data_IF_244112248259
#
_entry.id   IF_244112248259
#
_cell.length_a   1.000
_cell.length_b   1.000
_cell.length_c   1.000
_cell.angle_alpha   90.00
_cell.angle_beta   90.00
_cell.angle_gamma   90.00
#
_symmetry.space_group_name_H-M   'P 1'
#
loop_
_entity.id
_entity.type
_entity.pdbx_description
1 polymer ?
#
# COMPACT_ATOMS: atom_id res chain seq x y z
N UNK A 1 -32.62 16.97 15.47
CA UNK A 1 -31.34 17.26 15.63
C UNK A 1 -30.96 18.60 14.70
N UNK A 2 -30.30 19.98 15.28
CA UNK A 2 -30.23 20.87 14.87
C UNK A 2 -28.28 20.84 14.88
N UNK A 3 -28.35 19.96 13.64
CA UNK A 3 -27.09 19.85 13.46
C UNK A 3 -26.00 21.21 13.69
N UNK A 4 -24.77 21.37 13.88
CA UNK A 4 -24.17 23.06 13.21
C UNK A 4 -24.30 23.24 12.01
N UNK A 5 -24.40 23.89 11.26
CA UNK A 5 -24.54 24.60 10.38
C UNK A 5 -23.35 25.70 9.77
N UNK A 6 -22.35 25.30 10.60
CA UNK A 6 -20.90 26.24 10.41
C UNK A 6 -19.63 25.14 10.18
N UNK A 7 -19.08 25.01 9.45
CA UNK A 7 -17.76 23.57 9.85
C UNK A 7 -16.85 24.79 10.58
N UNK A 8 -15.92 23.94 11.33
CA UNK A 8 -15.21 24.62 12.37
C UNK A 8 -13.80 25.39 11.56
N UNK A 9 -13.30 24.87 10.53
CA UNK A 9 -12.48 25.27 9.63
C UNK A 9 -13.32 26.18 8.57
N UNK A 10 -12.72 27.47 8.43
CA UNK A 10 -13.45 28.21 7.10
C UNK A 10 -12.41 29.06 6.80
N UNK A 11 -12.32 28.62 5.23
CA UNK A 11 -11.47 30.03 4.96
C UNK A 11 -11.84 31.38 5.01
N UNK A 12 -10.68 32.61 5.33
CA UNK A 12 -11.38 34.08 5.71
C UNK A 12 -12.32 34.23 4.07
N UNK A 13 -12.91 35.16 4.58
CA UNK A 13 -13.97 35.67 3.64
C UNK A 13 -15.08 35.00 3.91
N UNK A 14 -15.31 34.06 3.93
CA UNK A 14 -16.97 33.12 4.10
C UNK A 14 -17.04 33.48 5.12
N UNK A 15 -18.54 34.02 5.12
CA UNK A 15 -19.44 34.10 6.75
C UNK A 15 -20.64 33.58 6.74
N UNK A 16 -21.49 33.26 5.95
CA UNK A 16 -22.45 32.98 5.38
C UNK A 16 -23.10 31.84 5.61
N UNK A 17 -23.96 31.39 6.47
CA UNK A 17 -24.34 30.48 6.86
C UNK A 17 -24.29 29.10 6.28
N UNK A 18 -23.91 28.04 5.90
CA UNK A 18 -24.20 26.88 5.48
C UNK A 18 -26.31 26.31 5.59
N UNK A 19 -26.28 25.94 4.25
CA UNK A 19 -28.05 26.48 4.29
C UNK A 19 -28.43 24.44 3.31
N UNK A 20 -29.09 23.97 4.20
CA UNK A 20 -30.03 22.88 3.81
C UNK A 20 -30.17 22.91 2.10
N UNK A 21 -29.94 22.32 1.56
CA UNK A 21 -30.73 22.60 -0.43
C UNK A 21 -30.81 21.26 -0.54
N UNK A 22 -31.64 21.10 -1.62
CA UNK A 22 -32.51 20.42 -1.86
C UNK A 22 -30.88 19.73 -3.36
N UNK A 23 -30.92 18.14 -3.14
CA UNK A 23 -29.73 17.84 -4.40
C UNK A 23 -30.50 17.70 -5.99
N UNK A 24 -31.66 17.89 -5.73
CA UNK A 24 -32.56 18.36 -7.31
C UNK A 24 -32.47 19.91 -7.19
N UNK A 25 -31.99 20.85 -6.63
CA UNK A 25 -31.37 22.13 -6.83
C UNK A 25 -30.56 22.54 -7.54
N UNK A 26 -28.92 20.92 -7.24
CA UNK A 26 -27.98 21.64 -7.06
C UNK A 26 -27.61 20.72 -8.20
N UNK A 27 -28.45 19.48 -8.76
CA UNK A 27 -27.63 18.15 -9.63
C UNK A 27 -29.31 18.18 -10.80
N UNK A 28 -28.67 18.08 -12.19
CA UNK A 28 -29.53 17.95 -13.00
C UNK A 28 -29.00 16.17 -13.50
N UNK A 29 -30.14 15.70 -13.65
CA UNK A 29 -30.05 14.69 -14.40
C UNK A 29 -29.59 14.28 -15.81
N UNK A 30 -28.21 13.73 -16.07
CA UNK A 30 -27.94 13.44 -17.46
C UNK A 30 -28.18 11.96 -17.73
N UNK A 31 -29.08 12.11 -19.01
CA UNK A 31 -29.84 9.87 -19.53
C UNK A 31 -29.10 10.37 -21.17
N UNK A 32 -27.92 9.66 -21.46
CA UNK A 32 -27.64 9.53 -23.20
C UNK A 32 -28.00 8.10 -23.31
N UNK A 33 -29.18 7.64 -24.09
CA UNK A 33 -29.11 6.08 -24.31
C UNK A 33 -28.22 5.59 -25.28
N UNK A 34 -27.94 4.78 -25.29
CA UNK A 34 -26.89 3.74 -26.32
C UNK A 34 -28.07 2.75 -27.33
N UNK A 35 -28.09 2.90 -28.39
CA UNK A 35 -28.54 2.24 -29.55
C UNK A 35 -27.22 0.84 -29.72
N UNK A 36 -27.52 -0.25 -28.96
CA UNK A 36 -26.64 -1.22 -29.01
C UNK A 36 -26.55 -1.66 -30.78
N UNK A 37 -25.07 -1.25 -31.32
CA UNK A 37 -25.32 -2.34 -32.61
C UNK A 37 -24.22 -3.80 -31.66
N UNK A 38 -24.77 -4.99 -32.10
CA UNK A 38 -24.13 -6.33 -31.92
C UNK A 38 -22.48 -6.36 -32.28
N UNK A 39 -22.74 -5.90 -33.22
CA UNK A 39 -20.94 -6.19 -34.01
C UNK A 39 -20.00 -5.16 -33.21
N UNK A 40 -20.14 -4.00 -32.90
CA UNK A 40 -19.39 -2.75 -32.11
C UNK A 40 -18.86 -3.47 -30.98
N UNK A 41 -17.80 -3.00 -30.67
CA UNK A 41 -16.94 -2.99 -29.19
C UNK A 41 -17.23 -2.19 -28.32
N UNK A 42 -18.00 -2.06 -27.08
CA UNK A 42 -18.06 -1.40 -25.73
C UNK A 42 -17.23 -1.00 -25.23
N UNK A 43 -17.07 -0.13 -24.65
CA UNK A 43 -15.53 -0.22 -23.04
C UNK A 43 -16.95 0.42 -22.14
N UNK A 44 -16.56 -0.43 -21.19
CA UNK A 44 -17.21 0.21 -19.27
C UNK A 44 -16.82 0.73 -18.74
N UNK A 45 -17.36 1.44 -17.92
CA UNK A 45 -17.35 1.90 -16.69
C UNK A 45 -17.56 0.71 -15.13
N UNK A 46 -16.93 1.00 -14.50
CA UNK A 46 -17.63 0.89 -12.84
C UNK A 46 -16.82 1.40 -11.87
N UNK A 47 -17.58 2.45 -10.76
CA UNK A 47 -17.68 2.84 -9.51
C UNK A 47 -17.22 1.88 -8.29
N UNK A 48 -15.87 2.29 -7.63
CA UNK A 48 -15.71 1.29 -6.36
C UNK A 48 -16.48 2.11 -5.67
N UNK A 49 -16.75 1.60 -4.44
CA UNK A 49 -16.94 1.59 -2.87
C UNK A 49 -15.87 2.86 -2.20
N UNK A 50 -16.36 3.01 -1.43
CA UNK A 50 -15.44 4.31 -0.38
C UNK A 50 -14.70 5.43 -1.42
N UNK A 51 -15.50 5.75 -2.65
CA UNK A 51 -14.79 6.82 -3.12
C UNK A 51 -13.47 6.58 -3.45
N UNK A 52 -13.44 5.25 -4.14
CA UNK A 52 -11.89 4.69 -4.64
C UNK A 52 -11.89 4.60 -6.07
N UNK A 53 -12.89 5.89 -6.71
CA UNK A 53 -13.37 6.29 -7.75
C UNK A 53 -13.48 5.14 -9.22
N UNK A 54 -13.35 5.59 -10.58
CA UNK A 54 -14.05 5.05 -11.49
C UNK A 54 -12.62 3.71 -12.12
N UNK A 55 -13.04 3.08 -12.61
CA UNK A 55 -12.31 1.49 -13.13
C UNK A 55 -12.74 1.20 -14.48
N UNK A 56 -12.03 0.81 -14.97
CA UNK A 56 -12.27 0.70 -17.14
C UNK A 56 -12.42 -0.66 -16.26
N UNK A 57 -13.85 -1.27 -16.99
CA UNK A 57 -13.80 -2.98 -17.26
C UNK A 57 -13.69 -3.19 -18.91
N UNK A 58 -12.85 -4.35 -19.11
CA UNK A 58 -12.57 -5.28 -20.49
C UNK A 58 -13.70 -4.59 -21.11
N UNK A 59 -13.41 -4.45 -22.79
CA UNK A 59 -14.28 -4.53 -23.73
C UNK A 59 -15.49 -5.86 -23.84
N UNK A 60 -16.18 -5.42 -24.80
CA UNK A 60 -17.10 -6.13 -24.62
C UNK A 60 -17.97 -5.92 -26.29
N UNK A 61 -18.49 -6.77 -26.94
CA UNK A 61 -19.25 -6.59 -28.06
C UNK A 61 -20.48 -6.04 -27.79
N UNK A 62 -21.46 -5.63 -28.81
CA UNK A 62 -22.90 -5.18 -28.26
C UNK A 62 -23.77 -7.15 -28.25
N UNK A 63 -23.33 -8.11 -29.01
CA UNK A 63 -23.88 -9.17 -28.51
C UNK A 63 -23.82 -9.44 -27.21
N UNK A 64 -22.60 -9.53 -26.45
CA UNK A 64 -22.35 -9.92 -25.27
C UNK A 64 -23.20 -8.68 -23.88
N UNK A 65 -23.58 -7.85 -24.62
CA UNK A 65 -24.26 -6.54 -23.40
C UNK A 65 -25.67 -7.12 -23.35
N UNK A 66 -25.72 -7.68 -24.35
CA UNK A 66 -27.60 -8.63 -24.50
C UNK A 66 -28.72 -6.74 -24.78
N UNK A 67 -29.70 -7.45 -23.69
CA UNK A 67 -30.62 -6.69 -23.99
C UNK A 67 -30.59 -5.49 -22.67
N UNK A 68 -29.25 -5.31 -22.12
CA UNK A 68 -28.92 -4.79 -21.24
C UNK A 68 -29.36 -2.88 -21.41
N UNK A 69 -29.99 -1.64 -20.74
CA UNK A 69 -30.29 -0.26 -20.89
C UNK A 69 -28.76 -0.28 -20.94
N UNK A 70 -28.08 0.43 -21.97
CA UNK A 70 -26.89 1.20 -21.61
C UNK A 70 -26.81 2.64 -21.83
N UNK A 71 -25.93 3.47 -21.58
CA UNK A 71 -26.47 4.63 -21.67
C UNK A 71 -24.45 5.28 -21.78
N UNK A 72 -24.34 6.55 -22.84
CA UNK A 72 -22.82 6.92 -22.82
C UNK A 72 -22.71 7.59 -21.86
N UNK A 73 -21.19 7.94 -21.11
CA UNK A 73 -20.91 8.66 -20.08
C UNK A 73 -20.91 10.15 -20.37
N UNK A 74 -21.44 10.43 -19.70
CA UNK A 74 -21.27 11.74 -20.19
C UNK A 74 -20.23 12.78 -19.34
N UNK A 75 -19.21 13.17 -19.95
CA UNK A 75 -18.03 13.83 -18.90
C UNK A 75 -17.91 14.93 -17.94
N UNK A 76 -17.48 14.70 -17.19
CA UNK A 76 -16.89 16.06 -15.95
C UNK A 76 -18.66 16.11 -15.40
N UNK A 77 -19.37 14.49 -14.96
CA UNK A 77 -20.61 14.16 -14.26
C UNK A 77 -20.44 13.60 -13.33
N UNK A 78 -20.99 13.87 -12.08
CA UNK A 78 -21.35 12.96 -10.66
C UNK A 78 -21.81 11.51 -10.98
N UNK A 79 -20.68 10.44 -11.09
CA UNK A 79 -21.57 8.98 -11.09
C UNK A 79 -21.98 8.61 -9.97
N UNK A 80 -22.90 8.23 -9.69
CA UNK A 80 -23.46 6.92 -8.38
C UNK A 80 -23.22 5.31 -9.11
N UNK A 81 -23.14 4.33 -8.36
CA UNK A 81 -23.51 3.06 -8.10
C UNK A 81 -24.49 2.81 -7.39
N UNK A 82 -25.94 2.80 -7.71
CA UNK A 82 -27.24 2.79 -7.04
C UNK A 82 -26.99 1.78 -5.97
N UNK A 83 -26.49 0.47 -6.31
CA UNK A 83 -26.26 -0.61 -5.64
C UNK A 83 -24.77 -0.59 -4.39
N UNK A 84 -24.28 0.29 -4.30
CA UNK A 84 -23.27 0.41 -3.84
C UNK A 84 -22.82 1.77 -3.29
N UNK A 85 -23.97 2.41 -3.32
CA UNK A 85 -24.15 4.56 -3.09
C UNK A 85 -23.97 4.17 -1.09
N UNK A 86 -24.68 3.29 -0.64
CA UNK A 86 -24.57 3.42 0.84
C UNK A 86 -22.89 2.90 1.39
N UNK A 87 -22.69 2.67 0.09
CA UNK A 87 -20.71 1.98 0.59
C UNK A 87 -19.70 3.34 0.21
N UNK A 88 -20.66 4.17 -0.27
CA UNK A 88 -19.69 5.67 -1.08
C UNK A 88 -19.67 5.48 -2.27
N UNK A 89 -19.62 4.37 -3.02
CA UNK A 89 -19.24 4.80 -4.70
C UNK A 89 -20.05 5.54 -5.39
N UNK A 90 -19.22 6.48 -5.12
CA UNK A 90 -19.60 7.47 -6.47
C UNK A 90 -18.35 8.42 -6.75
N UNK A 91 -18.53 8.90 -8.12
CA UNK A 91 -17.72 9.84 -8.39
C UNK A 91 -17.24 10.50 -9.24
N UNK A 92 -16.59 11.11 -9.93
CA UNK A 92 -16.42 12.28 -10.96
C UNK A 92 -15.96 11.17 -12.23
N UNK A 93 -16.55 11.66 -13.30
CA UNK A 93 -15.94 11.47 -14.63
C UNK A 93 -15.31 12.73 -15.14
N UNK A 94 -14.87 11.96 -16.21
CA UNK A 94 -13.96 12.86 -16.68
C UNK A 94 -13.66 12.54 -18.05
N UNK A 95 -13.12 13.61 -18.84
CA UNK A 95 -12.71 13.18 -20.81
C UNK A 95 -12.05 12.42 -20.61
N UNK A 96 -11.48 11.31 -20.24
CA UNK A 96 -10.93 10.14 -19.99
C UNK A 96 -12.21 8.92 -20.21
N UNK A 97 -13.14 9.28 -19.88
CA UNK A 97 -14.23 8.27 -20.18
C UNK A 97 -15.16 8.89 -20.87
N UNK A 98 -14.93 9.70 -21.87
CA UNK A 98 -15.34 9.90 -23.46
C UNK A 98 -15.66 9.03 -24.09
N UNK A 99 -16.85 8.25 -24.68
CA UNK A 99 -17.25 7.39 -25.72
C UNK A 99 -17.26 6.11 -24.67
N UNK A 100 -16.81 5.71 -23.16
CA UNK A 100 -17.40 4.81 -22.53
C UNK A 100 -18.78 4.91 -22.31
N UNK A 101 -19.07 3.49 -21.67
CA UNK A 101 -21.01 3.40 -21.51
C UNK A 101 -20.54 2.77 -20.36
N UNK A 102 -22.01 2.90 -19.45
CA UNK A 102 -22.74 2.04 -18.26
C UNK A 102 -24.14 1.86 -17.94
N UNK A 103 -24.68 1.02 -17.85
CA UNK A 103 -25.74 0.28 -17.04
C UNK A 103 -26.51 1.44 -16.73
N UNK A 104 -27.90 1.46 -16.81
CA UNK A 104 -28.79 2.15 -15.57
C UNK A 104 -28.56 2.41 -14.27
N UNK A 105 -27.20 1.05 -13.82
CA UNK A 105 -26.80 1.36 -12.46
C UNK A 105 -26.08 2.43 -12.30
N UNK A 106 -26.04 3.47 -13.05
CA UNK A 106 -24.54 4.37 -13.04
C UNK A 106 -25.47 5.36 -13.52
N UNK A 107 -26.39 6.25 -12.89
CA UNK A 107 -26.68 7.31 -13.04
C UNK A 107 -25.64 8.46 -12.99
N UNK A 108 -26.07 9.34 -13.89
CA UNK A 108 -25.06 10.67 -13.96
C UNK A 108 -25.45 11.98 -13.72
N UNK A 109 -24.81 12.52 -12.69
CA UNK A 109 -25.46 13.84 -12.66
C UNK A 109 -24.71 15.44 -12.68
N UNK A 110 -25.07 15.89 -13.84
CA UNK A 110 -24.64 17.63 -13.64
C UNK A 110 -24.72 18.31 -13.13
N UNK A 111 -23.75 19.48 -12.97
CA UNK A 111 -24.28 20.67 -11.93
C UNK A 111 -25.29 21.72 -12.62
N UNK A 112 -26.46 21.86 -11.49
CA UNK A 112 -27.42 22.69 -11.75
C UNK A 112 -26.68 24.56 -12.15
N UNK A 113 -26.51 24.93 -12.98
CA UNK A 113 -25.96 26.61 -13.15
C UNK A 113 -25.42 27.36 -12.25
N UNK A 114 -24.63 27.85 -11.85
CA UNK A 114 -24.66 28.91 -10.69
C UNK A 114 -24.69 28.17 -9.20
N UNK A 115 -25.27 26.78 -8.90
CA UNK A 115 -25.87 26.49 -7.64
C UNK A 115 -24.78 25.48 -7.23
N UNK A 116 -24.07 24.69 -7.80
CA UNK A 116 -22.93 23.50 -7.21
C UNK A 116 -21.86 23.34 -7.88
N UNK A 117 -20.76 22.80 -7.01
CA UNK A 117 -19.76 22.77 -7.61
C UNK A 117 -19.06 20.71 -7.48
N UNK A 118 -19.09 20.00 -8.49
CA UNK A 118 -19.36 18.91 -8.57
C UNK A 118 -18.14 18.01 -7.39
N UNK A 119 -16.50 18.85 -7.61
CA UNK A 119 -15.61 18.37 -6.42
C UNK A 119 -16.04 18.24 -5.73
N UNK A 120 -16.78 19.29 -4.99
CA UNK A 120 -17.44 19.38 -3.53
C UNK A 120 -18.40 18.44 -3.00
N UNK A 121 -19.11 18.39 -4.22
CA UNK A 121 -20.29 17.25 -3.69
C UNK A 121 -19.82 15.71 -3.31
N UNK A 122 -19.04 15.38 -4.15
CA UNK A 122 -17.97 14.55 -4.29
C UNK A 122 -17.46 14.41 -3.01
N UNK A 123 -16.49 15.18 -2.41
CA UNK A 123 -16.17 14.67 -1.13
C UNK A 123 -16.70 14.77 0.21
N UNK A 124 -17.99 15.49 -0.26
CA UNK A 124 -19.15 15.99 1.28
C UNK A 124 -19.93 14.30 0.86
N UNK A 125 -20.22 13.95 -0.24
CA UNK A 125 -20.62 12.25 0.22
C UNK A 125 -19.73 11.36 0.42
N UNK A 126 -18.26 11.64 0.55
CA UNK A 126 -17.64 10.81 0.95
C UNK A 126 -17.34 11.24 2.81
N UNK A 127 -17.60 12.15 3.22
CA UNK A 127 -17.82 12.00 4.49
C UNK A 127 -18.45 11.40 5.46
N UNK A 128 -18.66 11.37 6.52
CA UNK A 128 -19.12 10.32 7.86
C UNK A 128 -20.71 10.54 7.20
N UNK A 129 -20.93 11.74 7.36
CA UNK A 129 -22.29 12.13 6.58
C UNK A 129 -23.09 12.20 5.88
N UNK A 130 -22.26 12.52 4.45
CA UNK A 130 -22.38 12.26 3.33
C UNK A 130 -22.76 10.79 2.70
N UNK A 131 -22.24 9.78 3.87
CA UNK A 131 -22.70 8.57 3.85
C UNK A 131 -23.64 7.85 4.61
N UNK A 132 -24.11 8.69 5.78
CA UNK A 132 -25.44 8.60 5.88
C UNK A 132 -26.88 9.00 5.31
N UNK A 133 -26.62 10.22 4.45
CA UNK A 133 -27.16 10.30 3.54
C UNK A 133 -27.51 9.46 2.55
N UNK A 134 -26.30 8.92 2.17
CA UNK A 134 -26.87 7.71 0.88
C UNK A 134 -27.32 6.78 1.49
N UNK A 135 -26.85 6.41 2.36
CA UNK A 135 -27.61 5.09 3.37
C UNK A 135 -28.88 5.55 3.45
N UNK A 136 -29.75 6.78 4.23
CA UNK A 136 -30.98 7.13 4.24
C UNK A 136 -31.60 7.45 2.55
N UNK A 137 -30.93 7.31 1.71
CA UNK A 137 -31.60 7.41 0.28
C UNK A 137 -31.78 5.81 -0.24
N UNK A 138 -31.03 5.29 0.20
CA UNK A 138 -30.93 3.66 0.09
C UNK A 138 -31.74 2.65 0.71
N UNK A 139 -32.97 2.83 0.53
CA UNK A 139 -34.14 2.08 1.50
C UNK A 139 -33.70 0.45 0.70
N UNK A 140 -33.99 -0.46 2.05
CA UNK A 140 -33.53 -2.05 1.70
C UNK A 140 -33.44 -2.45 3.27
N UNK A 141 -33.44 -3.89 2.81
CA UNK A 141 -33.35 -4.64 4.22
C UNK A 141 -31.51 -4.69 4.60
N UNK A 142 -31.08 -5.86 5.39
CA UNK A 142 -30.10 -6.06 5.37
C UNK A 142 -28.94 -6.62 5.16
N UNK A 143 -28.12 -5.97 4.53
CA UNK A 143 -26.51 -6.77 3.85
C UNK A 143 -26.78 -6.08 2.06
N UNK A 144 -26.81 -6.95 1.17
CA UNK A 144 -26.45 -6.19 -0.38
C UNK A 144 -27.38 -5.92 -0.58
N UNK A 145 -28.99 -5.95 -0.52
CA UNK A 145 -30.40 -5.38 -0.54
C UNK A 145 -30.78 -4.12 -1.15
N UNK A 146 -29.68 -3.26 -0.12
CA UNK A 146 -30.30 -1.62 -0.04
C UNK A 146 -29.34 -0.93 -1.66
N UNK A 147 -30.73 -0.51 -2.50
CA UNK A 147 -29.97 -0.38 -3.76
C UNK A 147 -30.60 1.72 -3.43
N UNK A 148 -29.98 2.37 -3.73
CA UNK A 148 -30.09 4.05 -4.07
C UNK A 148 -31.33 4.19 -4.85
N UNK A 149 -32.59 4.82 -4.25
CA UNK A 149 -33.69 5.33 -5.17
C UNK A 149 -33.59 6.67 -5.48
N UNK A 150 -33.57 6.51 -7.09
CA UNK A 150 -32.93 7.78 -7.57
C UNK A 150 -33.38 9.31 -7.25
N UNK A 151 -34.66 8.83 -7.07
CA UNK A 151 -36.22 10.30 -6.50
C UNK A 151 -34.92 10.37 -4.76
N UNK A 152 -35.37 9.39 -3.59
CA UNK A 152 -35.16 9.76 -3.12
C UNK A 152 -33.28 10.12 -2.62
N UNK A 153 -32.80 10.05 -3.63
CA UNK A 153 -31.12 11.08 -3.69
C UNK A 153 -31.39 12.40 -4.29
N UNK A 154 -32.69 12.73 -5.22
CA UNK A 154 -32.63 14.06 -5.60
C UNK A 154 -33.55 14.90 -3.93
N UNK A 155 -34.27 13.77 -3.68
CA UNK A 155 -34.42 14.68 -2.08
C UNK A 155 -34.18 14.98 -0.94
N UNK A 156 -32.65 14.26 -1.04
CA UNK A 156 -31.83 14.68 0.15
C UNK A 156 -31.59 15.84 0.47
N UNK A 157 -31.18 16.76 1.19
CA UNK A 157 -30.90 18.21 1.47
C UNK A 157 -29.47 18.07 2.57
N UNK A 158 -28.36 17.88 1.59
CA UNK A 158 -27.24 18.20 2.24
C UNK A 158 -26.96 19.56 2.86
N UNK A 159 -26.37 20.27 4.20
CA UNK A 159 -25.77 21.69 4.19
C UNK A 159 -24.77 21.84 3.48
N UNK A 160 -24.94 22.52 2.38
CA UNK A 160 -23.96 23.17 1.61
C UNK A 160 -23.72 24.80 1.63
N UNK A 161 -22.72 25.21 1.41
CA UNK A 161 -22.08 26.60 1.42
C UNK A 161 -22.36 27.09 -0.18
N UNK A 162 -22.10 29.16 -0.10
CA UNK A 162 -22.20 28.74 -1.92
C UNK A 162 -21.26 28.86 -2.34
N UNK A 163 -21.28 28.53 -4.20
CA UNK A 163 -20.79 28.06 -5.01
C UNK A 163 -19.50 28.59 -4.59
N UNK A 164 -19.09 29.84 -4.53
CA UNK A 164 -17.50 30.10 -4.53
C UNK A 164 -16.85 29.29 -3.37
N UNK A 165 -17.35 29.32 -1.92
CA UNK A 165 -16.94 28.21 -1.15
C UNK A 165 -16.90 26.61 -1.69
N UNK A 166 -17.57 26.39 -2.15
CA UNK A 166 -17.81 24.85 -1.77
C UNK A 166 -16.44 24.42 -3.20
N UNK A 167 -15.94 25.81 -4.35
CA UNK A 167 -15.13 25.66 -5.06
C UNK A 167 -13.69 25.22 -4.44
N UNK A 168 -13.55 26.54 -3.58
CA UNK A 168 -12.52 27.16 -2.58
C UNK A 168 -12.12 25.85 -1.72
N UNK A 169 -12.94 25.12 -1.17
CA UNK A 169 -12.94 23.76 -0.18
C UNK A 169 -12.55 22.95 -1.26
N UNK A 170 -13.00 22.55 -2.62
CA UNK A 170 -12.39 21.54 -3.26
C UNK A 170 -11.64 21.75 -3.71
N UNK A 171 -11.27 22.92 -4.08
CA UNK A 171 -9.65 23.28 -5.22
C UNK A 171 -8.67 22.80 -3.72
N UNK A 172 -8.65 23.39 -2.82
CA UNK A 172 -8.04 22.69 -1.55
C UNK A 172 -7.58 21.33 -1.26
N UNK A 173 -8.38 21.08 -0.85
CA UNK A 173 -8.72 19.32 -1.23
C UNK A 173 -7.84 18.43 -2.06
N UNK A 174 -8.79 19.24 -3.06
CA UNK A 174 -7.57 18.72 -4.65
C UNK A 174 -6.31 18.57 -5.02
N UNK A 175 -6.02 19.76 -4.05
CA UNK A 175 -4.34 20.38 -4.23
C UNK A 175 -3.73 19.10 -3.33
N UNK A 176 -4.37 18.79 -2.16
CA UNK A 176 -3.79 17.51 -1.75
C UNK A 176 -3.82 16.28 -1.77
N UNK A 177 -4.89 15.91 -2.50
CA UNK A 177 -4.99 15.34 -3.41
C UNK A 177 -3.79 14.49 -4.47
N UNK A 178 -3.94 15.78 -5.19
CA UNK A 178 -2.42 15.74 -6.48
C UNK A 178 -1.17 15.54 -5.71
N UNK A 179 -1.03 16.17 -4.49
CA UNK A 179 0.08 15.75 -3.71
C UNK A 179 0.20 14.43 -3.46
N UNK A 180 -0.85 14.28 -2.96
CA UNK A 180 -0.34 12.54 -2.46
C UNK A 180 -0.37 11.45 -3.94
N UNK A 181 -0.62 12.47 -5.13
CA UNK A 181 -0.63 11.67 -6.13
C UNK A 181 0.49 11.03 -6.76
N UNK A 182 1.08 12.87 -6.62
CA UNK A 182 2.43 12.90 -6.89
C UNK A 182 4.00 12.08 -6.12
N UNK A 183 3.47 11.80 -4.75
CA UNK A 183 4.34 11.27 -4.02
C UNK A 183 4.45 9.77 -4.22
N UNK A 184 2.92 9.16 -4.26
CA UNK A 184 2.93 7.64 -4.48
C UNK A 184 3.60 7.46 -5.71
N UNK A 185 3.23 8.24 -7.00
CA UNK A 185 4.44 7.99 -7.96
C UNK A 185 6.18 8.12 -7.57
N UNK A 186 6.16 9.12 -6.99
CA UNK A 186 7.60 9.26 -6.37
C UNK A 186 8.06 8.10 -6.04
N UNK A 187 7.42 7.59 -4.67
CA UNK A 187 7.75 6.13 -3.94
C UNK A 187 8.15 4.91 -4.79
N UNK A 188 6.57 4.78 -6.28
CA UNK A 188 7.01 3.83 -7.02
C UNK A 188 8.05 3.92 -7.80
N UNK A 189 8.46 5.48 -8.19
CA UNK A 189 9.64 5.31 -9.45
C UNK A 189 11.08 5.29 -8.37
N UNK A 190 11.46 5.61 -7.02
CA UNK A 190 12.34 4.99 -6.03
C UNK A 190 12.29 3.70 -6.09
N UNK A 191 11.27 3.00 -5.87
CA UNK A 191 11.41 1.63 -5.95
C UNK A 191 11.80 0.92 -6.94
N UNK A 192 11.20 1.39 -7.90
CA UNK A 192 11.87 0.81 -9.36
C UNK A 192 13.44 0.85 -9.78
N UNK A 193 13.38 1.86 -9.23
CA UNK A 193 15.01 3.12 -9.10
C UNK A 193 15.74 1.72 -8.63
N UNK A 194 15.63 1.91 -7.38
CA UNK A 194 16.27 1.26 -5.81
C UNK A 194 16.37 -0.64 -6.63
N UNK A 195 15.45 -0.84 -7.39
CA UNK A 195 15.30 -2.69 -7.72
C UNK A 195 16.13 -2.60 -8.97
N UNK A 196 16.34 -1.83 -10.06
CA UNK A 196 16.99 -2.10 -10.90
C UNK A 196 19.09 -1.56 -10.64
N UNK A 197 18.90 -0.68 -9.90
CA UNK A 197 20.20 -0.42 -9.29
C UNK A 197 20.86 -1.94 -8.48
N UNK A 198 20.43 -2.68 -7.76
CA UNK A 198 20.27 -3.45 -6.62
C UNK A 198 20.69 -4.92 -8.18
N UNK A 199 19.77 -4.79 -9.63
CA UNK A 199 19.98 -5.78 -10.22
C UNK A 199 21.24 -5.65 -10.95
N UNK A 200 21.74 -4.18 -11.53
CA UNK A 200 23.05 -3.79 -12.04
C UNK A 200 24.40 -4.26 -11.12
N UNK A 201 24.00 -3.73 -9.78
CA UNK A 201 25.33 -4.11 -9.20
C UNK A 201 25.61 -5.65 -8.70
N UNK A 202 24.45 -6.16 -8.19
CA UNK A 202 25.20 -7.74 -8.12
C UNK A 202 25.35 -8.64 -9.43
N UNK A 203 24.83 -8.00 -10.40
CA UNK A 203 25.38 -8.54 -11.83
C UNK A 203 26.76 -8.37 -12.26
N UNK A 204 27.06 -7.40 -11.30
CA UNK A 204 28.58 -6.48 -11.53
C UNK A 204 28.76 -6.01 -13.29
N UNK A 205 27.02 -5.84 -13.44
CA UNK A 205 26.85 -4.53 -14.85
C UNK A 205 27.45 -3.36 -14.47
N UNK A 206 27.07 -2.86 -13.11
CA UNK A 206 27.94 -1.52 -12.38
C UNK A 206 28.58 -2.22 -11.00
N UNK A 207 29.50 -1.29 -10.79
CA UNK A 207 30.45 -1.69 -9.83
C UNK A 207 30.96 -0.05 -9.94
N UNK A 208 31.20 -0.05 -8.65
CA UNK A 208 31.92 0.99 -7.51
C UNK A 208 33.23 1.33 -8.24
N UNK A 209 33.40 2.81 -7.65
CA UNK A 209 35.18 2.72 -7.43
C UNK A 209 35.49 3.46 -6.76
N UNK A 210 37.07 3.76 -6.09
CA UNK A 210 37.63 3.93 -5.33
C UNK A 210 37.70 5.41 -5.15
N UNK A 211 37.87 6.28 -4.33
CA UNK A 211 37.45 7.82 -4.02
C UNK A 211 38.62 8.05 -4.88
N UNK A 212 39.77 8.10 -5.08
CA UNK A 212 40.44 7.88 -6.16
C UNK A 212 40.59 7.73 -7.76
N UNK A 213 39.32 7.61 -7.53
CA UNK A 213 38.92 6.73 -9.33
C UNK A 213 39.52 5.48 -9.70
N UNK A 214 40.01 4.92 -8.84
CA UNK A 214 40.68 2.75 -8.80
C UNK A 214 39.42 1.95 -9.13
N UNK A 215 39.57 1.11 -9.72
CA UNK A 215 39.12 0.11 -9.69
C UNK A 215 39.25 -0.45 -8.29
N UNK A 216 38.05 -1.10 -7.70
CA UNK A 216 38.13 -2.46 -6.92
C UNK A 216 38.53 -3.62 -7.38
N UNK A 217 39.48 -4.28 -6.43
CA UNK A 217 39.48 -6.15 -6.82
C UNK A 217 38.40 -6.61 -7.34
N UNK A 218 38.52 -7.70 -8.22
CA UNK A 218 37.57 -8.57 -8.39
C UNK A 218 36.82 -9.33 -7.75
N UNK A 219 35.87 -9.44 -7.35
CA UNK A 219 35.41 -10.08 -7.01
C UNK A 219 34.88 -11.68 -6.55
N UNK A 220 35.42 -12.08 -5.31
CA UNK A 220 35.48 -13.73 -4.97
C UNK A 220 34.14 -14.58 -4.62
N UNK A 221 34.27 -15.35 -5.56
CA UNK A 221 33.03 -16.60 -5.37
C UNK A 221 33.77 -17.45 -3.94
N UNK A 222 31.91 -17.24 -2.88
CA UNK A 222 32.36 -17.87 -1.91
C UNK A 222 30.85 -18.82 -1.67
N UNK A 223 30.98 -19.93 -1.20
CA UNK A 223 29.32 -20.15 -0.63
C UNK A 223 29.03 -19.62 0.43
N UNK A 224 27.82 -19.88 0.96
CA UNK A 224 27.58 -19.49 1.85
C UNK A 224 27.82 -20.29 3.50
N UNK A 225 28.26 -21.45 3.25
CA UNK A 225 28.65 -22.08 4.58
C UNK A 225 29.86 -21.88 4.91
N UNK A 226 30.66 -21.13 3.61
CA UNK A 226 32.29 -20.60 3.71
C UNK A 226 32.24 -19.44 4.86
N UNK A 227 31.11 -18.87 4.83
CA UNK A 227 31.15 -17.19 5.30
C UNK A 227 30.04 -17.38 6.52
N UNK A 228 29.20 -17.93 6.43
CA UNK A 228 28.26 -17.60 7.04
C UNK A 228 28.39 -19.55 8.59
N UNK A 229 28.02 -19.17 9.93
CA UNK A 229 28.15 -20.34 10.88
C UNK A 229 26.79 -19.94 11.15
N UNK A 230 25.94 -21.53 11.95
CA UNK A 230 24.72 -21.49 12.17
C UNK A 230 24.19 -20.91 13.41
N UNK A 231 23.24 -20.21 14.02
CA UNK A 231 22.93 -19.82 15.47
C UNK A 231 21.48 -21.35 15.56
N UNK A 232 21.77 -21.43 16.62
CA UNK A 232 20.12 -22.22 16.98
C UNK A 232 18.76 -21.07 16.98
N UNK A 233 18.13 -21.78 16.58
CA UNK A 233 16.62 -20.48 16.81
C UNK A 233 15.98 -21.60 17.75
N UNK A 234 14.92 -20.96 18.33
CA UNK A 234 13.66 -21.50 19.18
C UNK A 234 12.33 -22.09 18.17
N UNK A 235 11.43 -22.60 18.99
CA UNK A 235 9.87 -23.80 17.97
C UNK A 235 8.70 -22.67 18.56
N UNK A 236 9.16 -21.51 18.80
CA UNK A 236 8.05 -20.45 19.10
C UNK A 236 6.96 -20.61 18.35
N UNK A 237 5.96 -20.84 18.01
CA UNK A 237 4.26 -20.55 17.59
C UNK A 237 4.13 -19.27 17.96
N UNK A 238 3.01 -19.06 16.99
CA UNK A 238 2.50 -17.25 16.93
C UNK A 238 1.95 -17.03 18.50
N UNK A 239 1.00 -18.19 18.86
CA UNK A 239 0.53 -18.38 20.03
C UNK A 239 0.66 -17.74 21.43
N UNK A 240 2.21 -18.30 21.46
CA UNK A 240 3.60 -18.20 22.69
C UNK A 240 3.96 -16.38 22.14
N UNK A 241 3.45 -16.01 21.52
CA UNK A 241 3.96 -14.38 21.32
C UNK A 241 3.06 -13.22 21.61
N UNK A 242 3.73 -12.19 21.87
CA UNK A 242 2.56 -11.36 22.48
C UNK A 242 3.36 -9.77 22.29
N UNK A 243 2.28 -8.95 21.95
CA UNK A 243 2.79 -7.22 22.11
C UNK A 243 2.68 -6.60 22.95
N UNK A 244 2.50 -6.83 23.92
CA UNK A 244 1.89 -6.36 25.58
C UNK A 244 3.29 -6.09 25.70
N UNK A 245 4.09 -6.76 26.42
CA UNK A 245 5.44 -6.78 27.11
C UNK A 245 5.85 -7.61 27.01
N UNK A 246 7.47 -7.86 27.76
CA UNK A 246 8.04 -8.69 28.00
C UNK A 246 9.79 -8.53 27.68
N UNK A 247 10.88 -9.47 28.41
CA UNK A 247 12.08 -9.29 28.16
C UNK A 247 12.65 -9.48 26.96
N UNK A 248 12.30 -10.12 26.25
CA UNK A 248 13.09 -11.05 24.83
C UNK A 248 11.97 -10.86 24.01
N UNK A 249 12.75 -10.28 22.65
CA UNK A 249 11.71 -10.01 21.18
C UNK A 249 11.95 -11.37 20.41
N UNK A 250 10.95 -11.84 19.97
CA UNK A 250 11.01 -13.23 18.91
C UNK A 250 10.75 -12.72 17.68
N UNK A 251 11.86 -12.93 16.59
CA UNK A 251 11.51 -12.64 15.16
C UNK A 251 11.18 -13.96 14.62
N UNK A 252 9.40 -13.97 13.81
CA UNK A 252 8.82 -15.03 13.36
C UNK A 252 9.10 -14.77 12.03
N UNK A 253 9.12 -16.10 11.28
CA UNK A 253 9.38 -16.16 9.57
C UNK A 253 7.75 -15.61 9.05
N UNK A 254 6.74 -15.30 9.38
CA UNK A 254 5.74 -14.52 8.89
C UNK A 254 6.16 -13.12 9.05
N UNK A 255 6.54 -12.70 10.05
CA UNK A 255 6.71 -11.31 9.87
C UNK A 255 8.24 -10.78 9.09
N UNK A 256 9.09 -11.60 8.66
CA UNK A 256 10.05 -11.69 7.49
C UNK A 256 9.40 -11.10 6.17
N UNK A 257 8.48 -12.04 5.98
CA UNK A 257 7.95 -12.07 4.95
C UNK A 257 7.26 -10.80 4.82
N UNK A 258 6.58 -10.38 5.74
CA UNK A 258 5.59 -9.36 5.29
C UNK A 258 5.44 -7.71 6.07
N UNK A 259 6.77 -7.82 6.97
CA UNK A 259 6.13 -6.75 7.92
C UNK A 259 8.08 -6.12 7.86
N UNK A 260 8.98 -7.02 7.79
CA UNK A 260 10.51 -6.50 8.14
C UNK A 260 11.14 -5.99 6.61
N UNK A 261 12.02 -5.48 7.27
CA UNK A 261 12.64 -4.36 6.27
C UNK A 261 13.53 -5.43 5.85
N UNK A 262 14.64 -5.28 4.38
CA UNK A 262 15.83 -5.64 4.78
C UNK A 262 17.34 -5.87 5.69
N UNK A 263 17.50 -4.36 5.77
CA UNK A 263 18.19 -3.74 7.27
C UNK A 263 17.06 -3.78 8.23
N UNK A 264 17.18 -4.41 9.27
CA UNK A 264 16.50 -4.74 10.52
C UNK A 264 17.24 -3.89 11.28
N UNK A 265 16.41 -3.30 11.87
CA UNK A 265 16.24 -2.07 13.15
C UNK A 265 14.86 -2.18 13.94
N UNK A 266 15.89 -3.07 15.52
CA UNK A 266 14.92 -3.20 16.22
C UNK A 266 14.10 -2.15 16.88
N UNK A 267 14.65 -1.28 17.13
CA UNK A 267 13.88 0.38 17.54
C UNK A 267 12.58 0.33 16.29
N UNK A 268 12.79 0.06 14.71
CA UNK A 268 12.06 0.46 14.15
C UNK A 268 10.99 -0.53 13.50
N UNK A 269 10.80 -1.98 13.99
CA UNK A 269 9.86 -2.69 13.83
C UNK A 269 9.32 -3.06 15.09
N UNK A 270 8.15 -3.48 14.84
CA UNK A 270 7.34 -4.16 15.56
C UNK A 270 7.51 -5.61 15.80
N UNK A 271 8.50 -6.01 17.01
CA UNK A 271 8.44 -7.59 17.14
C UNK A 271 8.33 -7.43 18.35
N UNK A 272 6.90 -8.82 18.34
CA UNK A 272 6.44 -9.51 19.43
C UNK A 272 7.49 -9.78 20.45
N UNK A 273 7.17 -10.14 21.88
CA UNK A 273 7.96 -10.31 22.74
C UNK A 273 7.19 -12.49 23.06
N UNK A 274 8.61 -12.81 23.79
CA UNK A 274 7.92 -14.02 24.21
C UNK A 274 7.24 -14.12 25.18
N UNK A 275 5.53 -14.67 25.26
CA UNK A 275 4.95 -14.82 26.53
C UNK A 275 6.23 -15.98 27.65
N UNK A 276 5.34 -15.06 29.07
CA UNK A 276 5.29 -15.97 30.11
C UNK A 276 5.19 -17.36 30.22
N UNK A 277 3.83 -17.64 29.22
CA UNK A 277 3.56 -19.28 29.39
C UNK A 277 4.30 -19.91 27.92
N UNK A 278 5.33 -19.43 27.34
CA UNK A 278 6.19 -20.07 26.67
C UNK A 278 6.75 -21.35 27.48
N UNK A 279 6.75 -21.52 28.04
CA UNK A 279 7.91 -22.50 28.93
C UNK A 279 8.91 -23.21 28.35
N UNK A 280 9.43 -22.26 27.81
CA UNK A 280 10.85 -21.85 27.51
C UNK A 280 12.14 -21.94 28.61
N UNK A 281 12.99 -22.56 28.62
CA UNK A 281 14.16 -22.37 29.08
C UNK A 281 14.69 -20.73 28.78
N UNK A 282 15.71 -20.49 30.11
CA UNK A 282 16.50 -19.32 29.33
C UNK A 282 17.16 -19.22 28.20
N UNK A 283 17.61 -18.42 27.30
CA UNK A 283 18.17 -18.43 25.96
C UNK A 283 19.78 -18.44 26.26
N UNK A 284 20.52 -18.87 25.92
CA UNK A 284 21.91 -19.09 25.74
C UNK A 284 22.15 -17.61 25.38
N UNK A 285 23.55 -17.43 25.92
CA UNK A 285 24.26 -15.86 25.18
C UNK A 285 24.45 -15.80 23.86
N UNK A 286 24.65 -17.17 23.08
CA UNK A 286 24.82 -18.00 21.51
C UNK A 286 23.65 -17.53 21.17
N UNK A 287 22.23 -17.86 21.59
CA UNK A 287 20.93 -17.51 20.68
C UNK A 287 20.40 -16.55 20.82
N UNK A 288 20.64 -15.04 21.27
CA UNK A 288 20.73 -13.94 20.72
C UNK A 288 21.28 -13.41 19.96
N UNK A 289 19.99 -12.87 19.12
CA UNK A 289 20.87 -12.32 17.55
C UNK A 289 21.62 -10.78 18.10
N UNK A 290 22.74 -10.48 17.36
CA UNK A 290 23.50 -9.56 17.12
C UNK A 290 23.80 -8.66 15.65
N UNK A 291 24.28 -7.53 16.16
CA UNK A 291 24.58 -6.50 14.83
C UNK A 291 25.25 -7.53 13.78
N UNK A 292 24.70 -7.75 12.50
CA UNK A 292 25.31 -8.81 11.35
C UNK A 292 24.49 -9.69 11.21
N UNK A 293 24.01 -10.40 11.94
CA UNK A 293 22.87 -11.54 12.24
C UNK A 293 22.06 -11.72 11.31
N UNK A 294 22.10 -12.66 10.12
CA UNK A 294 20.80 -12.25 8.73
C UNK A 294 19.65 -13.63 9.84
N UNK A 295 18.89 -13.25 9.81
CA UNK A 295 17.73 -14.55 9.79
C UNK A 295 16.98 -14.67 8.37
N UNK A 296 16.96 -15.86 8.26
CA UNK A 296 16.15 -16.30 6.83
C UNK A 296 14.86 -17.43 7.07
N UNK A 297 14.15 -17.07 6.53
CA UNK A 297 12.68 -17.67 6.51
C UNK A 297 12.82 -19.06 6.09
N UNK A 298 12.75 -20.58 6.55
CA UNK A 298 12.95 -21.49 5.85
C UNK A 298 11.79 -22.16 5.53
N UNK A 299 10.08 -21.55 6.25
CA UNK A 299 9.34 -21.72 5.06
C UNK A 299 8.34 -20.82 4.51
N UNK A 300 7.78 -21.42 3.69
CA UNK A 300 6.87 -20.29 2.77
C UNK A 300 5.43 -20.86 2.25
N UNK A 301 3.92 -20.52 1.96
CA UNK A 301 3.45 -20.71 1.32
C UNK A 301 3.58 -20.28 -0.24
N UNK A 302 4.61 -19.04 -0.21
CA UNK A 302 4.99 -18.60 -1.80
C UNK A 302 6.26 -18.69 -2.34
N UNK A 303 6.59 -19.15 -3.34
CA UNK A 303 7.70 -19.09 -4.12
C UNK A 303 8.84 -18.21 -3.99
N UNK A 304 7.99 -16.37 -3.82
CA UNK A 304 8.28 -15.29 -3.81
C UNK A 304 9.35 -15.31 -2.49
N UNK A 305 8.65 -15.96 -1.32
CA UNK A 305 9.16 -15.35 -0.07
C UNK A 305 9.74 -16.38 0.47
N UNK A 306 10.02 -17.54 -0.09
CA UNK A 306 10.58 -18.94 0.70
C UNK A 306 11.88 -18.39 0.68
N UNK A 307 12.82 -18.73 2.28
CA UNK A 307 14.08 -18.27 2.36
C UNK A 307 14.31 -16.07 1.96
N UNK A 308 13.61 -15.70 2.40
CA UNK A 308 13.74 -14.48 2.68
C UNK A 308 14.26 -13.82 4.09
N UNK A 309 15.24 -13.38 3.79
CA UNK A 309 15.97 -12.52 4.76
C UNK A 309 15.97 -11.45 4.77
N UNK A 310 16.15 -10.72 6.14
CA UNK A 310 16.80 -10.19 7.05
C UNK A 310 18.32 -9.42 7.70
N UNK A 311 18.80 -8.54 7.82
CA UNK A 311 19.95 -8.22 8.19
C UNK A 311 19.65 -7.78 9.35
N UNK A 312 20.10 -7.85 10.56
CA UNK A 312 20.49 -7.36 11.69
C UNK A 312 20.95 -5.82 11.84
N UNK A 313 21.32 -5.33 11.39
CA UNK A 313 21.52 -3.97 11.45
C UNK A 313 21.94 -2.97 13.15
N UNK A 314 20.72 -2.80 13.86
CA UNK A 314 20.84 -2.81 15.30
C UNK A 314 19.84 -3.68 16.01
N UNK A 315 20.02 -4.20 17.45
CA UNK A 315 19.55 -4.70 18.55
C UNK A 315 20.09 -4.56 19.48
N UNK A 316 19.29 -4.41 20.92
CA UNK A 316 19.72 -4.45 22.23
C UNK A 316 20.35 -5.76 22.21
N UNK A 317 21.39 -5.80 23.09
CA UNK A 317 22.17 -6.88 23.87
C UNK A 317 21.13 -7.43 24.50
N UNK A 318 21.06 -9.07 24.26
CA UNK A 318 20.36 -10.34 24.88
C UNK A 318 18.76 -9.70 25.17
N UNK A 319 18.20 -9.22 23.97
CA UNK A 319 16.94 -8.92 23.78
C UNK A 319 16.28 -9.52 22.78
N UNK A 320 16.55 -10.21 21.92
CA UNK A 320 16.15 -10.49 20.64
C UNK A 320 16.73 -11.89 20.12
N UNK A 321 15.90 -12.83 20.08
CA UNK A 321 16.01 -14.11 19.40
C UNK A 321 15.01 -14.44 18.43
N UNK A 322 15.86 -15.96 17.30
CA UNK A 322 14.71 -15.90 16.07
C UNK A 322 14.05 -17.35 16.42
N UNK A 323 12.82 -17.58 16.25
CA UNK A 323 11.79 -18.40 16.66
C UNK A 323 11.79 -19.30 15.26
N UNK A 324 10.31 -20.02 15.43
CA UNK A 324 9.78 -21.39 14.71
C UNK A 324 10.17 -20.71 13.01
N UNK A 325 10.55 -21.76 12.37
CA UNK A 325 10.88 -21.82 10.93
C UNK A 325 11.66 -20.54 10.34
N UNK A 326 12.94 -20.21 11.53
CA UNK A 326 13.50 -19.19 10.64
C UNK A 326 15.05 -20.05 11.11
N UNK A 327 16.05 -19.68 10.28
CA UNK A 327 17.59 -19.87 10.73
C UNK A 327 18.57 -18.25 11.07
N UNK A 328 19.20 -18.40 12.01
CA UNK A 328 20.31 -17.35 12.01
C UNK A 328 21.28 -17.50 11.29
N UNK A 329 21.91 -17.31 10.26
CA UNK A 329 23.27 -17.17 9.64
C UNK A 329 24.34 -16.45 10.57
N UNK A 330 25.35 -16.79 11.37
CA UNK A 330 26.21 -15.49 11.49
C UNK A 330 27.44 -15.20 10.92
N UNK A 331 27.36 -14.23 10.04
CA UNK A 331 28.50 -14.07 9.74
C UNK A 331 30.31 -14.43 10.06
N UNK A 332 31.45 -15.03 9.76
CA UNK A 332 32.04 -15.14 10.11
C UNK A 332 33.31 -13.79 9.80
N UNK A 333 33.84 -13.34 11.37
CA UNK A 333 34.66 -12.69 11.36
C UNK A 333 35.56 -11.37 10.01
N UNK A 334 34.93 -10.80 9.63
CA UNK A 334 36.02 -9.91 8.61
C UNK A 334 35.38 -10.26 7.13
N UNK A 335 34.36 -11.27 7.43
CA UNK A 335 33.64 -11.82 5.84
C UNK A 335 32.72 -10.84 5.34
N UNK A 336 32.06 -10.31 6.61
CA UNK A 336 30.76 -9.19 5.30
C UNK A 336 30.73 -8.35 6.21
N UNK A 337 30.23 -7.03 5.31
CA UNK A 337 30.34 -5.50 6.13
C UNK A 337 28.30 -5.65 6.73
N UNK A 338 28.30 -5.23 7.48
CA UNK A 338 27.09 -5.04 8.20
C UNK A 338 26.13 -3.87 7.10
N UNK A 339 24.89 -4.11 6.67
CA UNK A 339 24.42 -3.98 6.06
C UNK A 339 24.10 -4.13 4.38
N UNK A 340 25.57 -5.13 4.21
CA UNK A 340 25.55 -5.75 2.76
C UNK A 340 24.87 -6.98 2.57
N UNK A 341 24.44 -7.72 3.50
CA UNK A 341 24.16 -9.07 3.35
C UNK A 341 22.82 -9.24 3.36
N UNK A 342 21.88 -8.59 3.56
CA UNK A 342 20.30 -8.00 3.72
C UNK A 342 20.04 -7.47 2.17
N UNK A 343 21.05 -6.83 1.09
CA UNK A 343 20.90 -6.54 -0.05
C UNK A 343 21.66 -7.96 -1.17
N UNK A 344 22.34 -8.45 -0.79
CA UNK A 344 23.35 -9.48 -1.03
C UNK A 344 22.02 -10.60 -1.20
N UNK A 345 21.07 -11.09 -0.28
CA UNK A 345 20.59 -12.46 0.06
C UNK A 345 19.23 -11.68 -0.65
N UNK A 346 18.86 -10.93 -1.17
CA UNK A 346 17.39 -10.75 -2.03
C UNK A 346 17.21 -10.32 -3.01
N UNK A 347 19.27 -10.06 -3.48
CA UNK A 347 19.40 -9.82 -5.09
C UNK A 347 19.02 -11.07 -6.02
N UNK A 348 18.16 -10.72 -7.35
CA UNK A 348 17.99 -11.77 -8.04
C UNK A 348 18.90 -13.19 -8.27
N UNK A 349 20.02 -12.86 -8.41
CA UNK A 349 21.24 -13.90 -8.02
C UNK A 349 20.48 -15.13 -7.43
N UNK A 350 21.03 -14.87 -6.07
CA UNK A 350 20.49 -15.38 -4.60
C UNK A 350 19.03 -15.69 -4.60
N UNK A 351 18.07 -15.09 -4.85
CA UNK A 351 16.95 -15.52 -5.03
C UNK A 351 16.38 -16.80 -6.28
N UNK A 352 17.28 -16.50 -7.32
CA UNK A 352 16.91 -17.87 -8.24
C UNK A 352 17.26 -18.87 -7.50
N UNK A 353 18.25 -18.92 -6.81
CA UNK A 353 18.98 -20.04 -6.36
C UNK A 353 18.03 -20.65 -4.98
N UNK A 354 17.83 -20.05 -4.12
CA UNK A 354 16.82 -20.26 -3.53
C UNK A 354 15.78 -21.14 -3.64
N UNK A 355 14.92 -20.38 -4.63
CA UNK A 355 14.33 -20.60 -5.15
C UNK A 355 14.15 -22.15 -6.28
N UNK A 356 15.33 -22.62 -6.77
CA UNK A 356 15.73 -24.16 -7.32
C UNK A 356 15.75 -25.01 -6.17
N UNK A 357 16.34 -24.68 -4.95
CA UNK A 357 16.27 -25.42 -3.63
C UNK A 357 15.18 -25.90 -2.79
N UNK A 358 14.30 -24.81 -2.92
CA UNK A 358 12.94 -24.77 -1.99
C UNK A 358 12.42 -26.73 -2.43
N UNK A 359 11.98 -27.23 -1.61
CA UNK A 359 11.18 -28.14 -1.99
C UNK A 359 10.11 -28.35 -0.92
N UNK A 360 8.75 -29.04 -1.52
CA UNK A 360 7.01 -28.66 -0.64
C UNK A 360 6.30 -28.34 -1.96
N UNK A 361 4.89 -29.17 -1.78
CA UNK A 361 4.28 -29.08 -2.39
C UNK A 361 3.07 -27.61 -1.71
N UNK A 362 2.54 -27.63 -0.80
CA UNK A 362 1.39 -26.55 -0.09
C UNK A 362 2.37 -25.59 0.45
N UNK A 363 3.10 -25.80 1.43
CA UNK A 363 4.37 -25.13 2.16
C UNK A 363 5.45 -25.44 1.57
N UNK A 364 6.29 -24.42 1.25
CA UNK A 364 7.74 -24.82 0.51
C UNK A 364 9.15 -24.88 1.48
N UNK A 365 9.97 -25.58 1.68
CA UNK A 365 10.55 -25.37 2.96
C UNK A 365 12.45 -25.22 1.88
N UNK A 366 13.63 -24.92 2.47
CA UNK A 366 14.83 -25.01 2.44
C UNK A 366 15.49 -25.49 3.30
N UNK A 367 16.28 -26.39 3.31
CA UNK A 367 16.94 -27.24 4.51
C UNK A 367 18.30 -26.21 4.61
N UNK A 368 18.84 -26.14 5.89
CA UNK A 368 20.32 -25.37 6.75
C UNK A 368 21.42 -26.29 5.26
N UNK A 369 21.02 -27.46 4.93
CA UNK A 369 22.29 -27.68 4.25
C UNK A 369 22.18 -27.27 2.69
N UNK A 370 21.10 -27.21 1.93
CA UNK A 370 21.25 -26.85 0.86
C UNK A 370 21.48 -24.94 0.94
N UNK A 371 20.72 -24.65 1.68
CA UNK A 371 21.61 -22.97 2.33
C UNK A 371 23.08 -23.07 1.87
N UNK A 372 23.59 -23.88 2.52
CA UNK A 372 24.82 -23.77 2.41
C UNK A 372 26.21 -23.77 1.28
N UNK A 373 25.25 -24.22 0.43
CA UNK A 373 26.18 -24.87 -0.99
C UNK A 373 26.01 -23.78 -1.65
N UNK A 374 24.67 -22.82 -1.63
CA UNK A 374 24.74 -21.34 -2.35
C UNK A 374 26.03 -20.94 -2.65
N UNK A 375 26.36 -20.60 -3.94
CA UNK A 375 27.51 -19.63 -4.25
C UNK A 375 26.82 -18.17 -4.31
N UNK A 376 27.92 -17.11 -4.15
CA UNK A 376 28.11 -15.72 -4.56
C UNK A 376 29.14 -15.16 -4.72
N UNK A 377 29.12 -14.24 -5.21
CA UNK A 377 29.95 -13.28 -5.42
C UNK A 377 30.25 -12.11 -4.70
N UNK A 378 31.46 -11.49 -3.91
CA UNK A 378 31.64 -11.24 -3.03
C UNK A 378 32.62 -9.85 -3.21
N UNK A 379 32.64 -8.51 -2.86
CA UNK A 379 33.26 -7.64 -3.21
C UNK A 379 34.56 -7.68 -1.98
N UNK A 380 35.56 -6.70 -2.29
CA UNK A 380 36.32 -6.21 -1.17
C UNK A 380 35.43 -5.93 -0.14
N UNK A 381 36.20 -5.66 1.54
CA UNK A 381 35.27 -4.80 2.09
C UNK A 381 34.85 -3.23 2.12
N UNK A 382 35.67 -2.65 1.19
CA UNK A 382 35.35 -0.82 1.05
C UNK A 382 34.24 -0.91 0.27
N UNK A 383 33.88 -1.78 -1.31
CA UNK A 383 32.74 -1.58 -2.08
C UNK A 383 31.91 -2.38 -1.52
N UNK A 384 31.94 -3.48 -0.64
CA UNK A 384 30.47 -3.81 0.10
C UNK A 384 29.99 -2.80 1.06
N UNK A 385 30.57 -1.64 1.89
CA UNK A 385 30.61 -0.54 2.28
C UNK A 385 29.66 0.45 1.39
N UNK A 386 30.32 0.37 0.31
CA UNK A 386 30.10 1.52 -1.15
C UNK A 386 28.38 0.74 -1.41
N UNK A 387 28.37 -0.34 -1.83
CA UNK A 387 27.15 -0.97 -1.65
C UNK A 387 26.09 -0.73 -1.18
N UNK A 388 26.44 -1.22 0.20
CA UNK A 388 25.41 -1.04 1.19
C UNK A 388 24.60 0.31 1.69
N UNK A 389 25.68 1.43 1.75
CA UNK A 389 25.27 2.82 1.65
C UNK A 389 24.15 3.37 1.08
N UNK A 390 24.98 3.31 -0.69
CA UNK A 390 23.52 3.60 -1.68
C UNK A 390 22.75 2.93 -1.50
N UNK A 391 22.48 1.86 -1.21
CA UNK A 391 21.04 0.74 -1.18
C UNK A 391 20.36 1.47 0.06
N UNK A 392 21.14 1.25 1.02
CA UNK A 392 20.37 1.95 2.47
C UNK A 392 19.95 3.90 2.46
N UNK A 393 21.06 4.29 1.63
CA UNK A 393 20.53 5.80 1.45
C UNK A 393 19.39 5.75 0.35
N UNK A 394 19.33 4.91 -0.48
CA UNK A 394 17.40 4.43 -1.48
C UNK A 394 16.74 4.40 -0.84
N UNK A 395 16.58 3.58 0.54
CA UNK A 395 15.65 3.02 1.42
C UNK A 395 15.41 4.27 2.15
N UNK A 396 16.15 4.80 2.25
CA UNK A 396 15.76 5.70 3.52
C UNK A 396 15.21 6.67 2.09
N UNK A 397 15.17 7.59 1.43
CA UNK A 397 14.64 8.13 0.53
C UNK A 397 12.77 7.47 0.44
N UNK A 398 13.01 6.25 -0.04
CA UNK A 398 11.44 5.72 -0.19
C UNK A 398 10.46 5.71 1.20
N UNK A 399 11.40 6.19 2.89
CA UNK A 399 10.54 6.12 3.59
C UNK A 399 9.89 7.05 3.87
N UNK A 400 11.41 8.09 3.90
CA UNK A 400 10.93 9.55 4.28
C UNK A 400 9.43 10.08 2.87
N UNK A 401 9.38 9.75 2.15
CA UNK A 401 8.42 10.01 0.99
C UNK A 401 7.11 9.42 1.56
N UNK A 402 7.11 7.75 2.36
CA UNK A 402 6.06 6.94 2.51
C UNK A 402 5.92 7.87 4.03
N UNK A 403 6.61 8.46 4.90
CA UNK A 403 6.04 9.03 5.45
C UNK A 403 5.20 10.26 5.41
N UNK A 404 5.72 11.00 4.40
CA UNK A 404 5.21 12.04 4.15
C UNK A 404 3.63 12.07 3.32
N UNK A 405 3.37 11.25 2.38
CA UNK A 405 2.66 10.35 2.69
C UNK A 405 1.33 10.29 3.92
N UNK A 406 2.28 9.38 4.55
CA UNK A 406 0.91 9.04 5.91
C UNK A 406 1.10 10.19 6.76
N UNK A 407 1.59 11.44 6.73
CA UNK A 407 1.06 12.71 7.70
C UNK A 407 0.25 13.47 6.52
N UNK A 408 -0.13 13.34 5.51
CA UNK A 408 -0.63 14.25 4.51
C UNK A 408 -1.85 13.45 4.04
N UNK A 409 -2.11 12.31 4.41
CA UNK A 409 -3.37 11.60 4.48
C UNK A 409 -3.97 11.92 5.90
N UNK A 410 -3.15 12.24 6.63
CA UNK A 410 -3.79 12.23 8.16
C UNK A 410 -4.16 13.98 8.20
N UNK A 411 -3.27 14.70 7.69
CA UNK A 411 -3.69 16.20 7.47
C UNK A 411 -5.25 16.33 6.49
N UNK A 412 -5.47 15.67 4.97
CA UNK A 412 -6.43 15.64 4.69
C UNK A 412 -7.56 14.75 5.54
N UNK A 413 -7.67 13.78 6.33
CA UNK A 413 -8.67 13.22 6.75
C UNK A 413 -9.17 14.74 7.91
N UNK A 414 -8.08 15.21 8.47
CA UNK A 414 -8.17 16.19 9.86
C UNK A 414 -9.17 17.54 8.97
N UNK A 415 -8.42 17.61 7.73
CA UNK A 415 -9.52 18.61 6.57
C UNK A 415 -10.84 18.69 6.62
N UNK A 416 -11.15 17.30 6.43
CA UNK A 416 -12.43 16.32 5.82
C UNK A 416 -13.35 16.69 7.02
N UNK A 417 -12.56 16.83 8.09
CA UNK A 417 -13.38 16.38 9.66
C UNK A 417 -14.03 17.98 9.66
N UNK A 418 -13.04 18.80 9.86
CA UNK A 418 -13.19 20.34 10.25
C UNK A 418 -13.63 21.16 8.94
N UNK A 419 -13.70 20.90 7.88
CA UNK A 419 -14.48 21.67 6.58
C UNK A 419 -15.97 21.23 6.14
N UNK A 420 -16.02 20.23 6.69
CA UNK A 420 -17.84 19.63 6.69
C UNK A 420 -18.29 19.29 7.78
N UNK A 421 -19.91 20.25 7.65
CA UNK A 421 -21.08 20.19 8.83
C UNK A 421 -21.61 18.52 8.44
#
# INVERSE_FOLDING_TARGET
MTGATTPKLRFPGFRDPWKPTAVSTLLEKQSVPVDVDLAQTYRQIGVRSHGKGIFHKDAVTGAELGDKRVFHIVPNAFVVNIVFAWEQAVALTSDAEAGFIASHRFPMYTEKSGKSYLPFLRHMFLTKRGKLLLEIASPGGAGRNKTLGQQEFLKLKPVVPSRAEQKKIADAIGAVDAKLAALAAKQAALGRFKAGLMQKLFSQQLRFRRDNGQAFPDWQEKRLGDVFTWVKTNSLSREFLTHDSGSVQNIHYGDIHTKFRPLFRQSMESVPFVGANSGLKPFSDEEYCRVGDVVIADASEDYADIGKAIEIVEVRERSMVAGLHTYIARPKIGSLVVGFSGYLLRSAPMRRQVMRIAQGISVLGVSKGNLEELTFWIPCPDEQQKIADALSAMDGKIQAVADQITKLQTFKKGLLQQMFV
#
